data_IF_751461593684
#
_entry.id   IF_751461593684
#
_cell.length_a   1.000
_cell.length_b   1.000
_cell.length_c   1.000
_cell.angle_alpha   90.00
_cell.angle_beta   90.00
_cell.angle_gamma   90.00
#
_symmetry.space_group_name_H-M   'P 1'
#
loop_
_entity.id
_entity.type
_entity.pdbx_description
1 polymer ?
#
# COMPACT_ATOMS: atom_id res chain seq x y z
N UNK A 1 29.00 -13.74 -7.98
CA UNK A 1 28.91 -12.15 -7.87
C UNK A 1 27.94 -11.77 -6.87
N UNK A 2 28.53 -10.98 -5.59
CA UNK A 2 27.88 -10.69 -4.90
C UNK A 2 26.87 -9.42 -4.95
N UNK A 3 25.71 -9.73 -5.35
CA UNK A 3 24.69 -9.11 -5.80
C UNK A 3 24.05 -8.27 -4.71
N UNK A 4 24.48 -6.95 -4.41
CA UNK A 4 24.17 -6.03 -3.47
C UNK A 4 22.77 -5.66 -3.87
N UNK A 5 21.35 -6.31 -2.43
CA UNK A 5 20.16 -5.95 -2.32
C UNK A 5 20.10 -4.62 -2.74
N UNK A 6 18.82 -4.33 -3.79
CA UNK A 6 18.78 -2.93 -4.40
C UNK A 6 17.83 -2.23 -3.19
N UNK A 7 18.22 -0.79 -3.21
CA UNK A 7 16.95 -0.30 -2.45
C UNK A 7 15.42 -0.38 -2.95
N UNK A 8 14.67 -0.39 -2.17
CA UNK A 8 13.26 -0.49 -2.74
C UNK A 8 12.47 1.13 -2.14
N UNK A 9 12.15 1.69 -3.07
CA UNK A 9 10.93 3.23 -2.48
C UNK A 9 9.64 2.30 -3.14
N UNK A 10 8.81 2.24 -2.72
CA UNK A 10 7.17 1.80 -2.46
C UNK A 10 5.98 2.82 -2.13
N UNK A 11 5.79 3.81 -3.02
CA UNK A 11 5.09 5.07 -3.34
C UNK A 11 3.73 4.93 -3.65
N UNK A 12 2.60 5.28 -2.95
CA UNK A 12 0.98 4.64 -3.15
C UNK A 12 0.06 5.70 -2.87
N UNK A 13 0.37 6.26 -3.75
CA UNK A 13 -1.09 7.92 -4.23
C UNK A 13 -2.14 7.13 -3.73
N UNK A 14 -2.98 7.92 -3.04
CA UNK A 14 -4.42 7.78 -1.99
C UNK A 14 -5.56 8.40 -3.11
N UNK A 15 -6.39 7.95 -3.54
CA UNK A 15 -7.31 8.22 -4.24
C UNK A 15 -7.07 9.34 -5.55
N UNK A 16 -6.17 8.75 -6.36
CA UNK A 16 -5.35 9.11 -8.07
C UNK A 16 -6.22 8.27 -8.44
N UNK A 17 -6.97 8.65 -9.48
CA UNK A 17 -7.51 8.28 -10.65
C UNK A 17 -6.54 8.38 -11.92
N UNK A 18 -7.30 7.64 -12.35
CA UNK A 18 -5.98 6.38 -14.18
C UNK A 18 -5.43 7.42 -14.96
N UNK A 19 -6.17 8.53 -14.92
CA UNK A 19 -5.97 9.63 -16.30
C UNK A 19 -5.34 11.13 -15.25
N UNK A 20 -5.05 11.17 -13.84
CA UNK A 20 -4.68 11.99 -12.96
C UNK A 20 -3.52 12.73 -13.14
N UNK A 21 -2.28 11.90 -13.42
CA UNK A 21 -0.98 11.81 -14.39
C UNK A 21 -0.85 12.19 -15.98
N UNK A 22 0.12 12.80 -16.15
CA UNK A 22 0.47 13.67 -17.51
C UNK A 22 0.64 12.23 -18.67
N UNK A 23 1.89 11.36 -18.34
CA UNK A 23 1.76 10.34 -18.97
C UNK A 23 0.51 8.87 -18.88
N UNK A 24 -0.71 9.24 -18.17
CA UNK A 24 -1.65 8.34 -18.60
C UNK A 24 -3.11 9.54 -19.11
N UNK A 25 -2.68 10.58 -19.11
CA UNK A 25 -3.68 11.14 -20.39
C UNK A 25 -4.46 12.60 -19.52
N UNK A 26 -3.49 12.67 -18.52
CA UNK A 26 -4.30 14.29 -17.89
C UNK A 26 -3.01 15.56 -18.95
N UNK A 27 -4.68 16.50 -19.57
CA UNK A 27 -4.24 17.74 -19.79
C UNK A 27 -3.98 19.28 -19.55
N UNK A 28 -4.41 18.96 -18.10
CA UNK A 28 -4.97 20.21 -17.49
C UNK A 28 -3.90 20.81 -16.72
N UNK A 29 -2.95 19.80 -16.14
CA UNK A 29 -1.88 20.00 -15.41
C UNK A 29 -0.87 18.96 -16.04
N UNK A 30 0.93 19.64 -15.69
CA UNK A 30 1.58 18.45 -16.28
C UNK A 30 2.35 18.18 -14.87
N UNK A 31 2.97 16.48 -14.93
CA UNK A 31 3.63 15.60 -13.57
C UNK A 31 4.99 15.41 -14.62
N UNK A 32 5.87 16.29 -14.53
CA UNK A 32 6.88 16.15 -15.45
C UNK A 32 7.83 14.72 -15.05
N UNK A 33 7.79 14.86 -13.46
CA UNK A 33 9.01 14.44 -12.49
C UNK A 33 8.45 12.63 -12.87
N UNK A 34 6.79 12.12 -12.85
CA UNK A 34 6.28 11.17 -12.93
C UNK A 34 6.61 10.82 -14.13
N UNK A 35 5.95 11.38 -15.15
CA UNK A 35 6.57 11.13 -16.26
C UNK A 35 7.93 10.79 -16.71
N UNK A 36 8.57 11.27 -16.12
CA UNK A 36 10.02 10.41 -16.20
C UNK A 36 10.20 9.45 -15.28
N UNK A 37 9.72 9.38 -14.85
CA UNK A 37 9.96 7.85 -14.00
C UNK A 37 9.29 6.70 -14.85
N UNK A 38 8.08 7.06 -15.42
CA UNK A 38 7.08 6.71 -16.42
C UNK A 38 8.19 6.14 -17.24
N UNK A 39 9.11 7.08 -18.39
CA UNK A 39 9.71 6.96 -19.80
C UNK A 39 10.78 6.22 -19.37
N UNK A 40 11.45 6.04 -17.77
CA UNK A 40 12.69 5.74 -17.99
C UNK A 40 12.58 3.86 -16.97
N UNK A 41 11.36 4.03 -17.00
CA UNK A 41 11.07 2.32 -16.24
C UNK A 41 9.62 1.81 -17.46
N UNK A 42 9.35 0.85 -15.89
CA UNK A 42 8.17 0.42 -17.10
C UNK A 42 6.82 0.60 -16.37
N UNK A 43 6.17 0.88 -17.23
CA UNK A 43 4.60 1.51 -17.08
C UNK A 43 3.47 -0.17 -17.44
N UNK A 44 2.75 0.06 -16.67
CA UNK A 44 1.87 -1.37 -16.74
C UNK A 44 0.22 -0.50 -16.53
N UNK A 45 -0.31 -0.66 -18.19
CA UNK A 45 -1.05 0.37 -18.57
C UNK A 45 -2.56 -0.88 -18.03
N UNK A 46 -2.42 -1.96 -17.36
CA UNK A 46 -3.59 -2.36 -16.99
C UNK A 46 -3.32 -2.91 -15.53
N UNK A 47 -3.56 -2.14 -14.84
CA UNK A 47 -2.74 -2.79 -13.38
C UNK A 47 -4.37 -1.79 -12.69
N UNK A 48 -4.20 -2.72 -11.68
CA UNK A 48 -5.32 -2.23 -10.95
C UNK A 48 -5.57 -2.76 -9.36
N UNK A 49 -6.28 -1.29 -8.77
CA UNK A 49 -5.99 -1.73 -6.89
C UNK A 49 -7.12 -3.17 -6.72
N UNK A 50 -7.05 -3.43 -6.03
CA UNK A 50 -7.60 -5.02 -5.62
C UNK A 50 -8.97 -4.84 -5.13
N UNK A 51 -9.36 -3.32 -4.62
CA UNK A 51 -10.70 -3.42 -4.12
C UNK A 51 -10.75 -1.47 -4.08
N UNK A 52 -12.09 -0.57 -4.39
CA UNK A 52 -12.27 0.74 -4.73
C UNK A 52 -12.02 1.53 -3.55
N UNK A 53 -11.84 0.93 -2.46
CA UNK A 53 -11.63 1.51 -0.68
C UNK A 53 -10.28 0.77 -0.63
N UNK A 54 -9.64 2.16 0.42
CA UNK A 54 -8.45 2.21 0.59
C UNK A 54 -7.71 1.31 1.93
N UNK A 55 -8.87 0.84 2.76
CA UNK A 55 -8.29 0.04 4.21
C UNK A 55 -7.85 -1.30 2.69
N UNK A 56 -9.55 -1.62 2.11
CA UNK A 56 -9.32 -3.31 1.68
C UNK A 56 -8.10 -3.44 0.95
N UNK A 57 -7.78 -2.55 -0.23
CA UNK A 57 -6.16 -2.28 -0.80
C UNK A 57 -5.11 -2.37 -0.50
N UNK A 58 -5.14 -1.88 0.94
CA UNK A 58 -3.54 -1.52 1.60
C UNK A 58 -3.59 -3.28 2.43
N UNK A 59 -4.91 -3.89 2.96
CA UNK A 59 -4.87 -5.23 3.19
C UNK A 59 -4.15 -5.88 2.42
N UNK A 60 -4.62 -6.17 1.31
CA UNK A 60 -3.86 -6.72 0.07
C UNK A 60 -3.14 -6.28 -0.15
N UNK A 61 -2.47 -5.41 -0.25
CA UNK A 61 -1.17 -4.85 -0.85
C UNK A 61 -0.32 -5.48 0.58
N UNK A 62 -0.76 -4.97 1.60
CA UNK A 62 0.71 -5.70 2.70
C UNK A 62 0.89 -6.47 3.02
N UNK A 63 -0.32 -7.58 2.84
CA UNK A 63 -0.04 -9.53 2.89
C UNK A 63 0.06 -10.24 1.56
N UNK A 64 -0.19 -9.32 0.84
CA UNK A 64 0.32 -10.58 -1.03
C UNK A 64 -1.24 -11.29 -0.58
N UNK A 65 -2.27 -11.26 -0.33
CA UNK A 65 -3.58 -11.98 -0.15
C UNK A 65 -4.88 -11.14 -0.41
N UNK A 66 -5.65 -11.94 -0.85
CA UNK A 66 -6.84 -11.32 -0.98
C UNK A 66 -7.57 -10.61 0.04
N UNK A 67 -8.32 -9.70 -0.07
CA UNK A 67 -8.48 -8.64 1.25
C UNK A 67 -9.47 -9.49 1.87
N UNK A 68 -10.77 -10.06 1.73
CA UNK A 68 -11.77 -10.70 1.71
C UNK A 68 -11.58 -11.95 2.74
N UNK A 69 -10.24 -12.47 2.56
CA UNK A 69 -9.27 -13.18 3.51
C UNK A 69 -9.68 -12.62 5.27
N UNK A 70 -9.55 -11.14 5.27
CA UNK A 70 -9.09 -10.56 6.90
C UNK A 70 -10.67 -10.10 6.79
N UNK A 71 -11.17 -10.05 8.37
CA UNK A 71 -12.09 -9.41 9.06
C UNK A 71 -12.68 -7.89 8.54
N UNK A 72 -11.31 -7.47 8.56
CA UNK A 72 -11.24 -5.89 8.28
C UNK A 72 -11.10 -5.63 6.67
N UNK A 73 -10.88 -6.59 6.14
CA UNK A 73 -11.43 -6.67 4.01
C UNK A 73 -12.47 -6.98 3.84
N UNK A 74 -13.51 -7.43 4.66
CA UNK A 74 -14.53 -7.77 4.80
C UNK A 74 -15.61 -6.44 4.96
N UNK A 75 -15.36 -5.67 5.73
CA UNK A 75 -16.13 -4.38 6.07
C UNK A 75 -15.63 -3.36 4.97
N UNK A 76 -16.66 -2.32 4.86
CA UNK A 76 -16.45 -1.13 4.38
C UNK A 76 -14.73 -0.06 5.12
N UNK A 77 -14.25 0.82 4.58
CA UNK A 77 -13.42 1.05 4.99
C UNK A 77 -13.17 1.05 6.34
N UNK A 78 -12.35 1.06 7.01
CA UNK A 78 -11.95 1.42 8.82
C UNK A 78 -12.85 3.11 8.77
N UNK A 79 -12.93 3.35 9.66
CA UNK A 79 -13.53 4.61 10.35
C UNK A 79 -13.58 4.90 11.65
N UNK A 80 -13.46 5.97 12.22
CA UNK A 80 -12.78 6.46 13.29
C UNK A 80 -14.03 5.64 14.66
N UNK A 81 -15.36 5.54 14.34
CA UNK A 81 -16.22 4.52 15.20
C UNK A 81 -15.71 3.45 15.13
N UNK A 82 -14.81 2.77 14.81
CA UNK A 82 -14.05 1.61 14.75
C UNK A 82 -12.87 1.25 15.63
N UNK A 83 -12.76 2.55 15.83
CA UNK A 83 -11.15 2.62 16.27
C UNK A 83 -10.93 1.80 17.33
N UNK A 84 -11.72 1.54 18.39
CA UNK A 84 -11.24 0.75 19.71
C UNK A 84 -11.42 -0.59 19.30
N UNK A 85 -12.52 -1.07 18.05
CA UNK A 85 -12.65 -2.70 17.99
C UNK A 85 -11.15 -3.39 17.69
N UNK A 86 -11.30 -4.31 18.61
CA UNK A 86 -9.95 -5.42 18.69
C UNK A 86 -10.03 -6.56 17.33
N UNK A 87 -11.24 -6.32 16.59
CA UNK A 87 -11.10 -7.07 15.35
C UNK A 87 -11.16 -6.01 13.98
N UNK A 88 -11.04 -5.05 14.16
CA UNK A 88 -10.82 -4.17 12.99
C UNK A 88 -9.11 -3.23 12.79
N UNK A 89 -8.40 -4.49 12.57
CA UNK A 89 -7.09 -4.40 12.32
C UNK A 89 -6.81 -5.59 11.74
N UNK A 90 -5.54 -5.12 11.07
CA UNK A 90 -4.47 -6.29 10.49
C UNK A 90 -4.08 -7.13 11.73
N UNK A 91 -3.90 -8.50 11.83
CA UNK A 91 -3.47 -9.38 13.02
C UNK A 91 -2.10 -9.26 12.96
N UNK A 92 -1.40 -9.01 13.94
CA UNK A 92 0.10 -9.13 14.41
C UNK A 92 0.70 -9.77 13.85
N UNK A 93 0.29 -11.03 13.89
CA UNK A 93 1.27 -12.18 13.79
C UNK A 93 1.05 -12.78 12.15
N UNK A 94 0.16 -11.76 11.51
CA UNK A 94 0.21 -12.12 9.96
C UNK A 94 1.35 -11.41 9.06
N UNK A 95 1.95 -12.30 8.60
CA UNK A 95 3.49 -11.87 7.10
C UNK A 95 3.04 -10.97 6.24
N UNK A 96 3.72 -9.44 6.55
CA UNK A 96 3.69 -8.65 5.91
C UNK A 96 4.85 -8.15 4.77
N UNK A 97 4.56 -7.91 3.64
CA UNK A 97 5.62 -7.03 2.71
C UNK A 97 6.45 -6.49 3.91
N UNK A 98 6.62 -5.34 4.47
CA UNK A 98 8.21 -5.20 5.22
C UNK A 98 8.64 -6.23 6.06
N UNK A 99 7.67 -7.08 7.01
CA UNK A 99 7.75 -7.84 7.59
C UNK A 99 9.27 -8.99 6.84
N UNK A 100 8.63 -9.66 5.40
CA UNK A 100 9.30 -10.04 4.91
C UNK A 100 10.85 -9.70 4.25
N UNK A 101 10.35 -8.15 4.12
CA UNK A 101 11.95 -7.81 3.72
C UNK A 101 12.52 -7.12 4.97
N UNK A 102 11.97 -7.24 6.15
CA UNK A 102 12.87 -7.23 7.44
C UNK A 102 13.99 -8.73 7.45
N UNK A 103 12.92 -9.56 7.17
CA UNK A 103 13.84 -11.10 7.31
C UNK A 103 14.53 -11.37 6.23
N UNK A 104 14.44 -10.34 4.89
CA UNK A 104 15.54 -10.99 4.21
C UNK A 104 16.85 -9.65 4.16
N UNK A 105 16.64 -9.15 5.79
CA UNK A 105 17.69 -7.97 6.04
C UNK A 105 17.67 -6.94 5.51
N UNK A 106 16.70 -6.13 5.15
CA UNK A 106 16.42 -4.97 4.68
C UNK A 106 16.03 -4.19 6.14
N UNK A 107 16.16 -2.79 6.26
CA UNK A 107 15.47 -1.71 7.15
C UNK A 107 14.52 -1.18 6.18
N UNK A 108 13.49 -0.83 7.35
CA UNK A 108 11.93 -0.94 6.95
C UNK A 108 11.47 0.44 7.46
N UNK A 109 10.64 1.06 6.53
CA UNK A 109 10.07 2.45 7.29
C UNK A 109 8.91 2.54 6.63
N UNK A 110 7.46 3.24 7.08
CA UNK A 110 6.26 3.63 6.92
C UNK A 110 6.29 5.05 7.00
N UNK A 111 6.02 5.67 5.75
CA UNK A 111 5.62 6.99 5.76
C UNK A 111 4.14 7.68 5.36
N UNK A 112 3.35 8.16 6.30
CA UNK A 112 1.87 8.56 6.00
C UNK A 112 0.79 7.34 6.42
N UNK A 113 0.64 7.11 5.12
CA UNK A 113 -1.29 6.33 5.33
C UNK A 113 -0.75 5.22 6.11
N UNK A 114 -1.31 4.38 7.26
CA UNK A 114 -1.07 2.81 7.29
C UNK A 114 -2.79 2.46 7.40
N UNK A 115 -3.51 2.87 8.00
CA UNK A 115 -5.14 2.40 7.68
C UNK A 115 -5.67 0.97 8.24
N UNK A 116 -4.62 0.28 8.99
CA UNK A 116 -5.14 -1.11 8.70
C UNK A 116 -5.26 -1.64 10.37
N UNK A 117 -6.09 -0.36 11.22
CA UNK A 117 -6.04 -0.93 12.60
C UNK A 117 -5.71 0.93 13.23
N UNK A 118 -6.37 1.07 14.12
CA UNK A 118 -5.94 2.15 15.34
C UNK A 118 -5.74 1.67 16.48
N UNK A 119 -5.90 0.73 16.71
CA UNK A 119 -5.48 0.12 18.36
C UNK A 119 -3.63 0.03 18.15
N UNK A 120 -2.95 -0.01 19.42
CA UNK A 120 -1.72 0.34 19.13
C UNK A 120 -1.22 -1.48 19.07
N UNK A 121 -1.43 -2.36 19.07
CA UNK A 121 -1.94 -3.66 18.46
C UNK A 121 -1.72 -4.08 17.22
N UNK A 122 -2.62 -2.87 16.21
CA UNK A 122 -2.24 -2.77 15.06
C UNK A 122 -1.38 -1.94 14.45
N UNK A 123 -0.36 -1.59 15.17
CA UNK A 123 0.42 -0.40 14.72
C UNK A 123 1.37 -1.12 13.33
N UNK A 124 2.33 -0.21 12.86
CA UNK A 124 3.02 -0.81 12.08
C UNK A 124 4.71 -0.61 12.42
N UNK A 125 4.75 -0.11 14.07
CA UNK A 125 5.99 -0.37 13.98
C UNK A 125 6.46 -1.08 15.03
N UNK A 126 6.13 -2.47 15.16
CA UNK A 126 6.43 -3.56 14.95
C UNK A 126 7.58 -4.39 14.69
#
# INVERSE_FOLDING_TARGET
MNIKSPNIIFIVADDLGYADLSCCGQTDFHTPNLDALASSGSRFTQSYANAPLCTNTRVALMTGRYQYRFTLGLTEPLRYKNKDDPKMGLPADHPTLPSRLKDAGYSTALIGKWHLGALPLFSPLR
#
